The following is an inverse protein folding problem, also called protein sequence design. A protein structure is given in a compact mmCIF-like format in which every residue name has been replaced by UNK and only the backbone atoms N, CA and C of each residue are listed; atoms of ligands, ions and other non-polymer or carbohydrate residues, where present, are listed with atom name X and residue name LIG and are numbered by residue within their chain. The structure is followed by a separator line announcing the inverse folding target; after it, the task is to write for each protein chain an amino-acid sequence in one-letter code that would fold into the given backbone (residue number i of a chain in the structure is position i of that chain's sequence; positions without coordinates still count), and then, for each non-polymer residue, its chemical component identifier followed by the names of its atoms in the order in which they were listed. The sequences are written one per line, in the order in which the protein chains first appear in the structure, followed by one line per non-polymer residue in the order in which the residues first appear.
data_IF_975261900031
#
_entry.id   IF_975261900031
#
_cell.length_a   1.000
_cell.length_b   1.000
_cell.length_c   1.000
_cell.angle_alpha   90.00
_cell.angle_beta   90.00
_cell.angle_gamma   90.00
#
_symmetry.space_group_name_H-M   'P 1'
#
loop_
_entity.id
_entity.type
_entity.pdbx_description
1 polymer ?
#
# COMPACT_ATOMS: atom_id res chain seq x y z
N UNK A 1 0.71 -7.81 -0.16
CA UNK A 1 2.12 -7.15 -0.52
C UNK A 1 1.64 -6.02 -1.48
N UNK A 2 1.66 -4.52 -1.15
CA UNK A 2 1.85 -3.29 -2.13
C UNK A 2 2.91 -3.69 -3.31
N UNK A 3 1.74 -3.47 -4.69
CA UNK A 3 3.22 -3.58 -6.22
C UNK A 3 3.47 -2.15 -6.22
N UNK A 4 4.75 -2.09 -6.44
CA UNK A 4 5.20 -0.89 -7.28
C UNK A 4 6.00 -0.91 -8.21
N UNK A 5 5.46 -0.06 -9.16
CA UNK A 5 6.04 -0.22 -10.96
C UNK A 5 7.70 0.83 -10.39
N UNK A 6 8.34 0.03 -10.31
CA UNK A 6 9.07 0.79 -10.91
C UNK A 6 9.87 1.42 -12.77
N UNK A 7 9.50 2.40 -12.45
CA UNK A 7 9.65 3.00 -14.31
C UNK A 7 11.19 3.50 -14.54
N UNK A 8 11.92 2.93 -15.52
CA UNK A 8 13.00 3.36 -15.83
C UNK A 8 13.21 3.79 -16.80
N UNK A 9 14.06 4.72 -17.38
CA UNK A 9 14.11 6.14 -18.78
C UNK A 9 15.41 5.77 -18.88
N UNK A 10 15.25 6.66 -20.47
CA UNK A 10 16.95 6.89 -20.85
C UNK A 10 17.90 7.94 -19.91
N UNK A 11 18.73 7.57 -18.74
CA UNK A 11 19.23 8.27 -18.07
C UNK A 11 20.57 7.78 -17.75
N UNK A 12 21.84 8.18 -17.85
CA UNK A 12 22.81 7.50 -16.77
C UNK A 12 22.66 7.27 -15.51
N UNK A 13 21.89 7.75 -14.69
CA UNK A 13 21.40 7.19 -13.62
C UNK A 13 20.72 6.03 -13.23
N UNK A 14 20.25 5.42 -14.45
CA UNK A 14 19.66 3.95 -14.74
C UNK A 14 20.60 2.88 -13.72
N UNK A 15 21.95 3.08 -14.07
CA UNK A 15 22.64 2.25 -12.97
C UNK A 15 22.21 2.28 -11.61
N UNK A 16 21.94 3.13 -11.23
CA UNK A 16 21.58 3.16 -9.68
C UNK A 16 19.89 2.09 -9.20
N UNK A 17 19.45 2.05 -10.60
CA UNK A 17 17.73 1.20 -10.45
C UNK A 17 18.07 -0.09 -9.52
N UNK A 18 19.36 -0.59 -9.62
CA UNK A 18 19.56 -2.02 -8.58
C UNK A 18 19.16 -1.47 -7.04
N UNK A 19 20.10 -0.41 -6.71
CA UNK A 19 19.75 -0.29 -5.56
C UNK A 19 18.23 0.40 -5.01
N UNK A 20 18.04 1.10 -5.89
CA UNK A 20 16.54 1.57 -5.65
C UNK A 20 15.56 0.31 -5.97
N UNK A 21 15.81 -0.84 -6.74
CA UNK A 21 14.92 -1.46 -6.66
C UNK A 21 15.07 -2.51 -5.42
N UNK A 22 16.26 -2.49 -4.89
CA UNK A 22 16.20 -2.97 -3.30
C UNK A 22 15.79 -2.34 -2.13
N UNK A 23 15.81 -1.21 -2.27
CA UNK A 23 14.96 -0.41 -1.37
C UNK A 23 13.47 0.01 -1.14
N UNK A 24 13.39 -0.23 -2.57
CA UNK A 24 11.56 -0.09 -3.22
C UNK A 24 10.89 -1.92 -2.54
N UNK A 25 12.25 -3.03 -2.28
CA UNK A 25 11.12 -3.99 -2.42
C UNK A 25 10.91 -4.64 -0.84
N UNK A 26 11.42 -3.50 0.29
CA UNK A 26 11.40 -3.20 1.35
C UNK A 26 10.19 -3.01 1.73
N UNK A 27 9.67 -1.97 0.96
CA UNK A 27 8.36 -1.69 0.96
C UNK A 27 7.24 -2.29 0.28
N UNK A 28 7.44 -3.27 -0.96
CA UNK A 28 6.19 -3.94 -1.47
C UNK A 28 6.95 -4.61 -2.61
N UNK A 29 6.09 -5.24 -3.52
CA UNK A 29 6.76 -5.77 -4.68
C UNK A 29 7.08 -4.89 -5.70
N UNK A 30 7.70 -5.08 -6.28
CA UNK A 30 8.34 -4.38 -7.35
C UNK A 30 8.49 -5.08 -8.94
N UNK A 31 7.51 -4.22 -9.59
CA UNK A 31 7.48 -4.73 -10.86
C UNK A 31 8.40 -3.37 -11.94
N UNK A 32 9.46 -4.15 -12.68
CA UNK A 32 10.19 -2.81 -13.39
C UNK A 32 9.50 -2.60 -14.70
N UNK A 33 9.95 -1.60 -15.45
CA UNK A 33 9.50 -0.96 -16.49
C UNK A 33 9.97 -0.44 -17.20
N UNK A 34 10.79 -1.07 -18.34
CA UNK A 34 12.27 0.11 -18.88
C UNK A 34 11.56 0.01 -20.10
N UNK A 35 11.92 1.62 -20.79
CA UNK A 35 11.82 2.42 -22.23
C UNK A 35 12.91 2.03 -22.57
N UNK A 36 12.67 1.62 -24.08
CA UNK A 36 13.89 0.90 -25.44
C UNK A 36 15.36 1.96 -24.26
N UNK A 37 15.38 3.00 -24.25
CA UNK A 37 16.53 3.74 -23.94
C UNK A 37 16.44 3.39 -22.38
N UNK A 38 15.88 3.49 -21.36
CA UNK A 38 16.48 2.52 -20.50
C UNK A 38 17.24 1.59 -19.89
N UNK A 39 16.33 -0.06 -21.03
CA UNK A 39 16.72 -0.98 -20.81
C UNK A 39 18.54 -0.80 -21.80
N UNK A 40 18.68 0.05 -22.32
CA UNK A 40 20.16 0.21 -22.68
C UNK A 40 21.28 -0.16 -21.86
N UNK A 41 20.88 1.06 -20.61
CA UNK A 41 21.65 1.39 -19.33
C UNK A 41 21.76 0.26 -18.68
N UNK A 42 20.40 -0.11 -17.96
CA UNK A 42 20.34 -1.37 -16.90
C UNK A 42 21.00 -3.00 -17.75
N UNK A 43 21.27 -3.09 -19.03
CA UNK A 43 21.82 -3.98 -19.90
C UNK A 43 23.55 -3.40 -19.44
N UNK A 44 24.01 -2.47 -19.64
CA UNK A 44 25.41 -2.13 -19.12
C UNK A 44 25.27 -2.08 -18.02
N UNK A 45 24.83 -2.25 -16.81
CA UNK A 45 25.09 -2.10 -15.16
C UNK A 45 24.38 -3.58 -15.13
N UNK A 46 24.63 -4.62 -16.12
CA UNK A 46 24.36 -5.64 -15.41
C UNK A 46 23.04 -6.09 -14.30
N UNK A 47 22.22 -5.34 -14.87
CA UNK A 47 21.03 -5.23 -13.96
C UNK A 47 20.42 -6.57 -13.69
N UNK A 48 20.44 -7.06 -12.25
CA UNK A 48 19.97 -8.43 -12.07
C UNK A 48 18.71 -9.29 -11.92
N UNK A 49 17.76 -8.07 -12.07
CA UNK A 49 16.43 -8.48 -11.68
C UNK A 49 15.67 -8.55 -13.26
N UNK A 50 14.44 -9.04 -13.50
CA UNK A 50 13.58 -9.16 -14.81
C UNK A 50 12.84 -7.65 -14.93
N UNK A 51 13.11 -7.18 -16.00
CA UNK A 51 11.86 -6.10 -16.39
C UNK A 51 11.21 -5.96 -17.61
N UNK A 52 10.53 -5.38 -17.82
CA UNK A 52 9.10 -5.28 -18.75
C UNK A 52 9.54 -4.33 -19.83
N UNK A 53 9.11 -4.50 -21.26
CA UNK A 53 9.57 -3.45 -22.24
C UNK A 53 8.49 -3.67 -23.06
N UNK A 54 8.39 -3.06 -24.01
CA UNK A 54 7.53 -2.49 -25.16
C UNK A 54 6.90 -3.92 -25.48
N UNK A 55 8.15 -4.56 -25.73
CA UNK A 55 7.82 -6.51 -26.43
C UNK A 55 7.25 -7.31 -25.51
N UNK A 56 6.94 -7.03 -24.30
CA UNK A 56 6.05 -7.58 -23.64
C UNK A 56 4.30 -7.25 -23.42
N UNK A 57 4.02 -6.13 -24.36
CA UNK A 57 3.01 -5.56 -24.04
C UNK A 57 1.83 -6.21 -25.00
N UNK A 58 2.20 -7.14 -26.05
CA UNK A 58 1.37 -7.80 -27.11
C UNK A 58 2.18 -9.15 -27.19
N UNK A 59 1.15 -9.59 -27.28
CA UNK A 59 1.38 -11.51 -27.49
C UNK A 59 1.12 -11.39 -29.18
N UNK A 60 2.16 -12.26 -29.82
CA UNK A 60 1.91 -12.36 -31.38
C UNK A 60 0.38 -12.33 -32.03
N UNK A 61 -0.66 -13.17 -31.03
CA UNK A 61 -1.67 -13.48 -31.51
C UNK A 61 -2.95 -13.01 -29.94
N UNK A 62 -3.17 -11.64 -30.01
CA UNK A 62 -4.03 -10.72 -29.21
C UNK A 62 -5.50 -11.17 -29.79
N UNK A 63 -6.38 -11.61 -28.66
CA UNK A 63 -7.95 -11.74 -29.35
C UNK A 63 -8.62 -10.59 -28.11
N UNK A 64 -9.82 -10.59 -28.43
CA UNK A 64 -10.66 -9.67 -27.77
C UNK A 64 -11.14 -10.43 -27.15
N UNK A 65 -10.80 -9.66 -25.56
CA UNK A 65 -11.03 -10.09 -24.19
C UNK A 65 -9.83 -10.93 -23.74
N UNK A 66 -8.80 -10.69 -24.19
CA UNK A 66 -7.21 -10.90 -23.51
C UNK A 66 -6.60 -9.83 -22.58
N UNK A 67 -6.17 -10.20 -21.78
CA UNK A 67 -5.62 -8.58 -20.59
C UNK A 67 -4.25 -8.12 -21.34
N UNK A 68 -4.57 -6.82 -21.24
CA UNK A 68 -3.39 -5.57 -21.78
C UNK A 68 -2.80 -5.50 -20.73
N UNK A 69 -1.32 -5.31 -20.49
CA UNK A 69 -0.69 -5.34 -20.11
C UNK A 69 -0.53 -3.89 -19.50
N UNK A 70 0.07 -2.84 -19.87
CA UNK A 70 0.36 -1.74 -19.12
C UNK A 70 -1.72 -1.52 -18.26
N UNK A 71 -2.70 -1.77 -18.63
CA UNK A 71 -3.75 -1.75 -17.74
C UNK A 71 -3.99 -2.80 -16.49
N UNK A 72 -3.33 -3.95 -16.73
CA UNK A 72 -3.30 -4.94 -15.74
C UNK A 72 -1.99 -4.39 -14.64
N UNK A 73 -0.60 -3.60 -14.87
CA UNK A 73 0.15 -3.30 -14.37
C UNK A 73 -0.32 -1.95 -13.32
N UNK A 74 -1.21 -1.13 -14.28
CA UNK A 74 -2.04 -0.46 -13.57
C UNK A 74 -3.04 -0.31 -12.43
N UNK A 75 -3.56 -1.23 -13.00
CA UNK A 75 -4.58 -2.03 -11.90
C UNK A 75 -3.88 -2.66 -10.54
N UNK A 76 -3.04 -3.35 -10.78
CA UNK A 76 -2.09 -4.44 -9.65
C UNK A 76 -1.53 -3.15 -8.68
N UNK A 77 -1.11 -2.02 -9.27
CA UNK A 77 0.19 -0.91 -8.42
C UNK A 77 -0.69 -0.45 -7.86
N UNK A 78 -0.24 -0.54 -6.59
CA UNK A 78 -0.37 0.72 -5.44
C UNK A 78 0.23 2.00 -5.40
N UNK A 79 1.62 2.10 -6.47
CA UNK A 79 2.26 2.84 -6.69
C UNK A 79 3.11 2.99 -8.15
N UNK A 80 3.43 4.17 -8.30
CA UNK A 80 4.41 3.99 -9.41
C UNK A 80 5.79 5.20 -8.97
N UNK A 81 6.45 5.06 -9.51
CA UNK A 81 8.05 5.82 -9.31
C UNK A 81 8.87 5.46 -10.91
N UNK A 82 9.06 6.78 -11.38
CA UNK A 82 9.57 7.40 -12.66
C UNK A 82 10.75 7.37 -12.14
N UNK A 83 12.19 6.89 -12.28
CA UNK A 83 13.56 7.02 -11.32
C UNK A 83 14.67 6.04 -12.25
N UNK A 84 15.54 6.70 -13.03
CA UNK A 84 15.52 8.29 -12.97
C UNK A 84 14.39 8.15 -14.58
N UNK A 85 13.70 9.45 -14.24
CA UNK A 85 13.19 10.16 -15.42
C UNK A 85 13.66 10.98 -16.31
N UNK A 86 13.76 10.58 -17.64
CA UNK A 86 14.87 11.36 -18.45
C UNK A 86 13.47 12.69 -18.95
N UNK A 87 14.40 14.04 -19.66
CA UNK A 87 13.42 14.90 -20.13
C UNK A 87 12.39 14.41 -21.17
N UNK A 88 12.88 13.23 -21.73
CA UNK A 88 11.61 12.20 -22.92
C UNK A 88 10.54 12.16 -22.43
N UNK A 89 10.60 11.55 -21.54
CA UNK A 89 9.53 10.55 -21.02
C UNK A 89 8.79 11.67 -20.16
N UNK A 90 9.29 12.68 -19.23
CA UNK A 90 8.64 13.96 -18.61
C UNK A 90 8.24 15.09 -19.67
N UNK A 91 8.66 15.26 -20.81
CA UNK A 91 7.85 15.30 -22.22
C UNK A 91 6.61 14.62 -22.32
N UNK A 92 6.76 13.50 -22.94
CA UNK A 92 6.07 12.60 -23.28
C UNK A 92 4.58 12.49 -22.22
N UNK A 93 4.53 12.20 -21.19
CA UNK A 93 3.66 12.07 -20.11
C UNK A 93 3.01 13.31 -19.78
N UNK A 94 3.83 14.16 -19.53
CA UNK A 94 2.84 16.01 -19.25
C UNK A 94 2.12 16.60 -20.22
N UNK A 95 2.65 14.96 -21.79
CA UNK A 95 1.62 16.18 -22.64
C UNK A 95 0.37 14.71 -23.39
N UNK A 96 0.74 14.22 -22.20
CA UNK A 96 -0.45 12.57 -22.33
C UNK A 96 -0.17 11.41 -23.68
N UNK A 97 0.83 11.24 -23.87
CA UNK A 97 1.48 10.62 -24.79
C UNK A 97 1.26 9.47 -24.15
N UNK A 98 1.12 8.34 -25.08
CA UNK A 98 1.21 6.93 -24.57
C UNK A 98 1.97 5.86 -26.01
N UNK A 99 2.85 6.25 -26.47
CA UNK A 99 3.51 5.53 -27.32
C UNK A 99 4.11 4.18 -26.84
N UNK A 100 4.52 3.59 -25.72
CA UNK A 100 5.20 2.49 -25.41
C UNK A 100 4.82 2.02 -23.70
N UNK A 101 5.05 1.22 -23.59
CA UNK A 101 4.69 0.51 -22.28
C UNK A 101 4.42 1.16 -21.42
N UNK A 102 5.38 1.80 -20.61
CA UNK A 102 5.65 2.45 -19.87
C UNK A 102 4.60 4.28 -19.52
N UNK A 103 4.50 4.62 -21.02
CA UNK A 103 3.94 6.08 -20.82
C UNK A 103 2.62 5.65 -21.13
N UNK A 104 2.12 4.22 -21.49
CA UNK A 104 0.66 4.07 -21.29
C UNK A 104 0.16 3.37 -20.20
N UNK A 105 0.66 2.96 -18.97
CA UNK A 105 0.73 3.01 -17.49
C UNK A 105 0.27 4.10 -17.40
N UNK A 106 1.27 5.60 -17.37
CA UNK A 106 1.38 6.60 -17.02
C UNK A 106 -0.22 6.88 -17.67
N UNK A 107 -0.56 6.86 -18.90
CA UNK A 107 -1.72 7.68 -19.44
C UNK A 107 -2.87 7.14 -18.57
N UNK A 108 -3.03 6.07 -17.98
CA UNK A 108 -4.17 5.20 -17.50
C UNK A 108 -4.19 5.64 -16.39
N UNK A 109 -3.14 6.07 -15.69
CA UNK A 109 -2.93 5.94 -14.20
C UNK A 109 -4.05 6.67 -12.96
N UNK A 110 -4.16 6.12 -12.05
CA UNK A 110 -5.18 6.74 -11.47
C UNK A 110 -4.68 7.76 -10.05
N UNK A 111 -4.71 8.99 -10.52
CA UNK A 111 -4.63 9.57 -9.72
C UNK A 111 -4.45 9.96 -8.15
N UNK A 112 -5.48 8.94 -7.60
CA UNK A 112 -5.64 8.38 -6.46
C UNK A 112 -4.57 7.15 -5.86
N UNK A 113 -3.45 6.82 -6.74
CA UNK A 113 -2.43 6.58 -6.11
C UNK A 113 -1.38 7.17 -6.30
N UNK A 114 -0.14 7.06 -5.57
CA UNK A 114 1.07 7.93 -5.29
C UNK A 114 1.83 7.21 -6.57
N UNK A 115 2.39 8.51 -7.72
CA UNK A 115 3.02 8.84 -8.35
C UNK A 115 4.32 9.96 -8.05
N UNK A 116 5.48 8.71 -7.94
CA UNK A 116 7.00 9.74 -7.56
C UNK A 116 7.85 9.98 -8.69
N UNK A 117 8.18 10.82 -9.25
CA UNK A 117 9.28 11.32 -10.15
C UNK A 117 9.93 12.04 -10.18
N UNK A 118 11.76 11.18 -10.03
CA UNK A 118 12.87 11.37 -10.14
C UNK A 118 13.58 11.59 -11.30
N UNK A 119 13.68 13.09 -11.93
CA UNK A 119 14.18 13.72 -13.12
C UNK A 119 15.83 13.33 -12.74
N UNK A 120 16.30 12.78 -13.78
CA UNK A 120 17.97 12.88 -14.13
C UNK A 120 18.33 13.33 -15.61
N UNK A 121 18.66 14.69 -15.87
CA UNK A 121 18.85 14.67 -16.83
C UNK A 121 20.27 15.72 -17.08
N UNK A 122 20.91 16.63 -17.94
CA UNK A 122 22.27 17.31 -17.73
C UNK A 122 21.64 18.56 -16.98
N UNK A 123 22.46 19.69 -16.30
CA UNK A 123 21.75 20.67 -15.93
C UNK A 123 21.41 22.17 -17.08
N UNK A 124 21.87 21.80 -18.44
CA UNK A 124 20.86 22.70 -19.66
C UNK A 124 19.89 22.54 -19.56
N UNK A 125 19.63 21.09 -19.43
CA UNK A 125 18.03 20.56 -20.13
C UNK A 125 17.31 20.85 -18.56
N UNK A 126 18.05 20.68 -17.19
CA UNK A 126 17.14 20.52 -16.00
C UNK A 126 16.52 22.27 -16.24
N UNK A 127 17.87 23.18 -16.45
CA UNK A 127 17.24 25.04 -16.05
C UNK A 127 16.64 25.09 -17.32
N UNK A 128 16.41 24.47 -18.38
CA UNK A 128 15.54 24.64 -19.58
C UNK A 128 13.80 25.11 -19.36
N UNK A 129 13.24 25.65 -20.03
CA UNK A 129 12.09 26.55 -19.57
C UNK A 129 10.70 24.92 -19.73
N UNK A 130 10.71 24.38 -20.82
CA UNK A 130 10.23 23.18 -21.01
C UNK A 130 9.76 21.93 -19.63
N UNK A 131 11.60 22.12 -19.47
CA UNK A 131 11.50 21.09 -18.13
C UNK A 131 10.93 21.68 -16.42
N UNK A 132 10.59 22.88 -16.35
CA UNK A 132 9.90 23.65 -15.40
C UNK A 132 8.34 23.60 -15.70
N UNK A 133 7.76 23.56 -17.00
CA UNK A 133 6.34 23.80 -17.25
C UNK A 133 5.84 22.25 -17.18
N UNK A 134 6.40 21.23 -17.35
CA UNK A 134 6.12 20.14 -17.75
C UNK A 134 6.06 19.57 -16.06
N UNK A 135 7.04 19.41 -15.50
CA UNK A 135 7.27 19.28 -13.87
C UNK A 135 5.69 20.13 -13.39
N UNK A 136 5.53 21.40 -13.69
CA UNK A 136 4.54 22.32 -13.00
C UNK A 136 3.45 21.67 -13.21
N UNK A 137 3.24 20.94 -14.66
CA UNK A 137 2.00 20.42 -14.85
C UNK A 137 1.55 18.85 -14.11
N UNK A 138 2.69 17.79 -14.12
CA UNK A 138 2.84 17.06 -13.35
C UNK A 138 2.51 17.04 -11.79
N UNK A 139 3.07 17.90 -11.12
CA UNK A 139 3.20 18.32 -9.53
C UNK A 139 1.46 18.74 -10.05
N UNK A 140 0.45 19.61 -10.82
CA UNK A 140 -0.54 19.70 -10.32
C UNK A 140 -1.56 19.14 -10.92
N UNK A 141 -0.98 17.34 -11.62
CA UNK A 141 -2.26 16.33 -11.54
C UNK A 141 -1.71 15.83 -10.21
N UNK A 142 -0.81 15.73 -9.53
CA UNK A 142 -0.78 14.93 -7.80
C UNK A 142 0.72 14.16 -8.01
N UNK A 143 1.66 13.95 -9.01
CA UNK A 143 2.72 13.88 -9.02
C UNK A 143 3.66 14.36 -8.22
N UNK A 144 4.26 13.51 -7.35
CA UNK A 144 5.48 13.91 -6.15
C UNK A 144 6.58 13.94 -7.00
N UNK A 145 6.87 15.19 -7.20
CA UNK A 145 8.97 15.73 -7.97
C UNK A 145 9.78 15.11 -7.02
N UNK A 146 10.77 14.30 -7.09
CA UNK A 146 12.15 14.32 -5.85
C UNK A 146 12.36 15.28 -6.55
N UNK A 147 13.09 16.24 -6.69
CA UNK A 147 14.26 17.51 -7.08
C UNK A 147 15.67 16.60 -7.29
N UNK A 148 16.37 16.91 -8.44
CA UNK A 148 17.51 16.34 -8.79
C UNK A 148 18.72 17.44 -7.53
N UNK A 149 19.76 16.86 -7.49
CA UNK A 149 21.10 17.03 -6.79
C UNK A 149 21.96 17.63 -7.29
N UNK A 150 22.47 18.42 -7.24
CA UNK A 150 23.98 19.17 -7.59
C UNK A 150 25.04 18.43 -7.65
N UNK A 151 25.79 17.52 -8.58
CA UNK A 151 26.72 16.70 -8.39
C UNK A 151 27.91 16.91 -10.04
N UNK A 152 28.55 16.29 -9.95
CA UNK A 152 29.59 16.47 -11.03
C UNK A 152 28.72 15.01 -12.37
N UNK A 153 28.85 15.81 -13.14
CA UNK A 153 27.81 15.14 -14.05
C UNK A 153 28.57 14.04 -15.28
N UNK A 154 27.83 13.10 -16.25
CA UNK A 154 28.50 12.68 -16.93
C UNK A 154 29.54 13.25 -18.16
N UNK A 155 29.13 14.61 -18.16
CA UNK A 155 29.83 15.20 -18.74
C UNK A 155 30.95 15.82 -18.35
N UNK A 156 31.04 16.38 -17.26
CA UNK A 156 32.28 16.87 -16.43
C UNK A 156 32.18 17.90 -15.37
N UNK A 157 30.82 18.62 -15.51
CA UNK A 157 30.70 19.61 -14.99
C UNK A 157 29.88 19.37 -13.87
N UNK A 158 30.25 20.16 -12.77
CA UNK A 158 29.62 20.57 -11.31
C UNK A 158 28.22 21.04 -11.43
N UNK A 159 26.84 20.38 -11.71
CA UNK A 159 25.50 21.56 -11.84
C UNK A 159 24.70 20.55 -11.11
N UNK A 160 23.32 20.91 -11.19
CA UNK A 160 22.28 20.72 -10.59
C UNK A 160 21.51 19.74 -11.78
N UNK A 161 21.30 18.77 -11.80
CA UNK A 161 20.51 17.15 -12.85
C UNK A 161 21.16 16.15 -12.43
N UNK A 162 21.50 15.49 -11.13
CA UNK A 162 21.81 14.13 -10.81
C UNK A 162 20.58 14.14 -10.35
N UNK A 163 19.92 12.78 -10.47
CA UNK A 163 18.91 12.06 -9.58
C UNK A 163 19.21 12.10 -8.32
N UNK A 164 18.45 12.32 -7.49
CA UNK A 164 18.41 12.33 -6.04
C UNK A 164 18.35 10.76 -5.32
N UNK A 165 19.03 10.80 -4.37
CA UNK A 165 19.29 9.17 -3.94
C UNK A 165 18.45 8.27 -3.67
N UNK A 166 18.89 7.44 -4.03
CA UNK A 166 18.05 5.82 -3.48
C UNK A 166 16.95 5.92 -2.62
N UNK A 167 17.55 6.16 -1.45
CA UNK A 167 17.21 6.78 -0.07
C UNK A 167 15.90 7.37 0.17
N UNK A 168 16.09 8.46 -0.60
CA UNK A 168 15.29 9.62 -0.46
C UNK A 168 14.24 9.60 -1.68
N UNK A 169 13.88 8.98 -2.69
CA UNK A 169 12.65 8.50 -3.48
C UNK A 169 12.18 7.25 -2.55
N UNK A 170 12.44 6.37 -2.42
CA UNK A 170 12.35 5.53 -1.50
C UNK A 170 11.73 5.61 0.02
N UNK A 171 11.80 6.67 0.84
CA UNK A 171 11.21 7.46 1.94
C UNK A 171 10.25 8.43 1.79
N UNK A 172 10.17 8.95 0.59
CA UNK A 172 9.36 9.66 0.19
C UNK A 172 7.89 8.87 -0.28
N UNK A 173 8.33 7.59 -1.16
CA UNK A 173 7.46 6.73 -1.39
C UNK A 173 6.49 5.80 -0.48
N UNK A 174 7.44 5.76 0.99
CA UNK A 174 7.06 4.94 1.80
C UNK A 174 6.11 5.92 2.82
N UNK A 175 6.69 6.82 2.99
CA UNK A 175 5.76 8.28 3.61
C UNK A 175 4.53 8.50 3.09
N UNK A 176 4.32 8.22 1.41
CA UNK A 176 3.27 8.29 1.00
C UNK A 176 2.18 6.70 1.36
N UNK A 177 2.88 5.44 1.34
CA UNK A 177 1.89 4.48 1.37
C UNK A 177 1.48 4.14 2.57
N UNK A 178 2.53 4.27 3.90
CA UNK A 178 3.30 3.71 5.11
C UNK A 178 1.39 4.15 5.28
N UNK A 179 0.74 2.71 6.02
CA UNK A 179 -0.67 3.38 7.01
C UNK A 179 -0.45 4.18 8.16
N UNK A 180 -1.33 4.83 8.42
CA UNK A 180 -1.57 5.54 9.42
C UNK A 180 -1.88 4.30 10.86
N UNK A 181 -1.34 4.28 11.89
CA UNK A 181 -1.95 3.67 12.80
C UNK A 181 -3.62 3.74 13.47
N UNK A 182 -4.73 3.10 13.09
CA UNK A 182 -5.87 3.44 13.19
C UNK A 182 -6.67 3.74 14.84
N UNK A 183 -5.60 3.38 15.82
CA UNK A 183 -6.28 4.07 17.23
C UNK A 183 -5.24 5.06 17.62
N UNK A 184 -5.73 6.39 18.63
CA UNK A 184 -4.65 6.86 19.61
C UNK A 184 -4.04 6.12 20.32
N UNK A 185 -5.04 5.48 21.18
CA UNK A 185 -4.68 4.54 21.98
C UNK A 185 -4.89 3.59 21.77
N UNK A 186 -3.67 2.52 22.01
CA UNK A 186 -3.55 0.72 22.14
C UNK A 186 -2.05 0.88 22.62
N UNK A 187 -2.87 -0.79 23.89
CA UNK A 187 -1.89 -1.00 24.63
C UNK A 187 -0.52 -1.73 24.14
N UNK A 188 -0.96 -2.29 22.63
CA UNK A 188 0.30 -3.26 21.69
C UNK A 188 -0.50 -3.64 21.03
N UNK A 189 0.42 -3.65 19.73
CA UNK A 189 0.10 -4.79 18.53
C UNK A 189 0.21 -6.52 19.14
N UNK A 190 -1.18 -7.39 19.11
CA UNK A 190 -1.22 -8.55 19.03
C UNK A 190 -0.60 -9.32 18.39
N UNK A 191 0.50 -10.44 18.69
CA UNK A 191 1.69 -10.84 17.71
C UNK A 191 1.75 -12.16 18.06
N UNK A 192 2.51 -13.10 17.53
CA UNK A 192 2.71 -14.49 17.89
C UNK A 192 1.15 -15.41 18.72
N UNK A 193 1.61 -15.51 19.78
CA UNK A 193 0.28 -16.69 20.56
C UNK A 193 -0.06 -15.77 21.46
N UNK A 194 -0.45 -14.52 20.93
CA UNK A 194 -1.45 -13.88 21.66
C UNK A 194 -2.84 -14.26 21.13
N UNK A 195 -4.00 -14.03 21.98
CA UNK A 195 -5.21 -14.51 21.45
C UNK A 195 -5.63 -13.98 20.51
N UNK A 196 -5.75 -12.13 20.37
CA UNK A 196 -6.05 -11.62 19.10
C UNK A 196 -4.98 -11.43 18.24
N UNK A 197 -3.94 -11.76 18.04
CA UNK A 197 -3.10 -11.79 16.61
C UNK A 197 -3.60 -12.68 15.45
N UNK A 198 -3.31 -12.16 14.33
CA UNK A 198 -3.92 -12.89 12.95
C UNK A 198 -3.44 -14.10 12.81
N UNK A 199 -4.22 -15.05 12.53
CA UNK A 199 -3.99 -16.60 12.33
C UNK A 199 -3.79 -17.38 13.56
N UNK A 200 -3.95 -16.47 14.83
CA UNK A 200 -4.11 -17.71 16.59
C UNK A 200 -5.12 -18.74 16.30
N UNK A 201 -4.40 -20.22 16.03
CA UNK A 201 -5.18 -21.06 16.16
C UNK A 201 -6.16 -21.01 17.67
N UNK A 202 -7.37 -21.03 17.60
CA UNK A 202 -8.77 -21.52 18.78
C UNK A 202 -8.90 -23.10 17.95
N UNK A 203 -9.67 -24.25 18.88
CA UNK A 203 -10.05 -25.04 19.40
C UNK A 203 -10.29 -25.39 17.71
N UNK A 204 -11.26 -24.70 17.41
CA UNK A 204 -11.84 -24.88 15.78
C UNK A 204 -11.50 -24.11 14.53
N UNK A 205 -11.01 -22.95 15.54
CA UNK A 205 -11.01 -21.88 13.97
C UNK A 205 -9.76 -20.79 14.37
N UNK A 206 -9.35 -20.35 13.07
CA UNK A 206 -8.33 -19.53 13.47
C UNK A 206 -8.81 -17.72 13.43
N UNK A 207 -8.14 -16.92 13.93
CA UNK A 207 -8.06 -15.50 13.96
C UNK A 207 -8.30 -14.70 12.97
N UNK A 208 -9.36 -14.31 12.17
CA UNK A 208 -9.02 -13.29 10.43
C UNK A 208 -8.50 -12.37 10.73
N UNK A 209 -8.28 -11.57 11.50
CA UNK A 209 -8.07 -10.21 12.10
C UNK A 209 -6.75 -9.77 13.15
N UNK A 210 -6.50 -8.47 13.49
CA UNK A 210 -5.79 -8.16 14.51
C UNK A 210 -6.67 -7.71 15.33
N UNK A 211 -6.74 -7.73 16.73
CA UNK A 211 -7.79 -7.79 18.11
C UNK A 211 -7.13 -6.20 18.32
N UNK A 212 -7.07 -5.17 17.59
CA UNK A 212 -6.32 -4.21 18.52
C UNK A 212 -7.45 -3.68 20.02
N UNK A 213 -7.00 -4.02 20.71
CA UNK A 213 -7.86 -3.48 22.23
C UNK A 213 -6.89 -2.00 22.72
N UNK A 214 -8.62 -2.11 22.93
CA UNK A 214 -8.58 0.14 23.47
C UNK A 214 -10.10 0.30 24.11
N UNK A 215 -10.45 1.35 25.03
CA UNK A 215 -11.26 1.47 25.10
C UNK A 215 -12.65 1.57 24.64
N UNK A 216 -13.92 1.36 25.19
CA UNK A 216 -15.05 1.14 24.40
C UNK A 216 -15.19 2.88 23.64
N UNK A 217 -15.69 3.64 23.05
CA UNK A 217 -15.68 4.80 22.21
C UNK A 217 -14.61 5.00 21.70
N UNK A 218 -13.40 4.68 21.71
CA UNK A 218 -12.28 5.06 20.97
C UNK A 218 -12.77 4.99 19.47
N UNK A 219 -12.05 6.42 19.40
CA UNK A 219 -11.79 6.95 17.78
C UNK A 219 -11.29 5.76 16.73
N UNK A 220 -11.65 5.47 15.60
CA UNK A 220 -11.01 5.06 14.85
C UNK A 220 -10.52 5.68 13.60
N UNK A 221 -9.76 5.69 12.59
CA UNK A 221 -9.26 6.39 11.70
C UNK A 221 -8.74 5.52 10.76
N UNK A 222 -9.07 5.95 9.42
CA UNK A 222 -8.40 5.41 7.97
C UNK A 222 -6.93 5.04 8.22
N UNK A 223 -6.91 4.06 7.46
CA UNK A 223 -5.26 3.68 8.13
C UNK A 223 -4.66 3.96 6.46
N UNK A 224 -5.45 4.43 5.19
CA UNK A 224 -5.07 4.74 3.92
C UNK A 224 -6.00 5.81 3.29
N UNK A 225 -5.83 5.99 2.67
CA UNK A 225 -6.83 6.57 1.09
C UNK A 225 -7.73 5.60 1.06
N UNK A 226 -8.59 5.58 0.57
CA UNK A 226 -9.59 4.69 0.19
C UNK A 226 -11.06 5.04 -0.59
N UNK A 227 -12.02 3.99 -0.76
CA UNK A 227 -13.09 4.27 -0.90
C UNK A 227 -13.93 3.01 -0.23
N UNK A 228 -15.00 3.89 0.54
CA UNK A 228 -15.82 2.75 1.38
C UNK A 228 -16.75 1.45 0.20
N UNK A 229 -16.69 0.29 0.49
CA UNK A 229 -17.41 -0.63 -0.73
C UNK A 229 -18.27 -1.86 0.21
N UNK A 230 -18.15 -1.91 1.64
CA UNK A 230 -19.27 -2.12 2.73
C UNK A 230 -19.53 -1.94 3.78
N UNK A 231 -20.55 -1.98 4.14
CA UNK A 231 -21.24 -1.88 5.75
C UNK A 231 -21.99 -2.35 6.03
N UNK A 232 -21.95 -3.06 6.66
CA UNK A 232 -22.94 -3.87 7.44
C UNK A 232 -22.78 -4.57 9.21
N UNK A 233 -23.86 -4.78 9.81
CA UNK A 233 -23.55 -6.26 10.84
C UNK A 233 -22.31 -6.76 11.06
N UNK A 234 -21.75 -6.71 11.74
CA UNK A 234 -20.52 -7.56 12.10
C UNK A 234 -20.38 -8.37 13.42
N UNK A 235 -20.76 -8.44 13.97
CA UNK A 235 -21.22 -8.83 15.44
C UNK A 235 -22.94 -9.33 15.89
N UNK A 236 -22.74 -9.90 16.37
CA UNK A 236 -24.20 -9.83 17.99
C UNK A 236 -25.10 -11.16 17.03
N UNK A 237 -26.59 -10.91 18.03
CA UNK A 237 -27.32 -12.14 17.90
C UNK A 237 -27.76 -11.99 16.41
N UNK A 238 -28.13 -11.38 16.06
CA UNK A 238 -28.60 -11.38 14.53
C UNK A 238 -28.04 -11.81 13.52
N UNK A 239 -26.55 -12.19 14.06
CA UNK A 239 -25.80 -13.27 13.15
C UNK A 239 -25.33 -14.45 13.70
N UNK A 240 -26.16 -14.97 14.73
CA UNK A 240 -26.14 -15.96 15.54
C UNK A 240 -25.22 -16.17 16.57
N UNK A 241 -24.33 -14.64 16.82
CA UNK A 241 -23.22 -14.52 17.78
C UNK A 241 -23.75 -14.27 19.16
N UNK A 242 -24.76 -15.39 19.90
CA UNK A 242 -25.18 -15.29 20.89
C UNK A 242 -24.62 -14.40 22.17
N UNK A 243 -22.86 -14.88 21.90
CA UNK A 243 -21.89 -14.17 23.12
C UNK A 243 -21.20 -12.80 23.04
N UNK A 244 -21.75 -12.18 21.98
CA UNK A 244 -20.97 -10.93 21.82
C UNK A 244 -22.59 -9.93 21.33
N UNK A 245 -21.80 -8.91 21.84
CA UNK A 245 -22.87 -7.50 21.67
C UNK A 245 -23.01 -7.64 19.93
N UNK A 246 -24.29 -6.59 19.44
CA UNK A 246 -24.24 -6.14 18.18
C UNK A 246 -23.30 -4.93 17.93
N UNK A 247 -22.08 -5.20 16.89
CA UNK A 247 -21.44 -4.21 16.19
C UNK A 247 -21.52 -4.39 14.52
N UNK A 248 -20.84 -3.16 14.26
CA UNK A 248 -20.81 -2.98 12.60
C UNK A 248 -19.33 -2.85 12.31
N UNK A 249 -19.57 -3.26 10.98
CA UNK A 249 -18.13 -3.12 10.11
C UNK A 249 -18.20 -2.34 9.11
N UNK A 250 -17.10 -1.43 8.68
CA UNK A 250 -16.58 -0.69 7.49
C UNK A 250 -15.35 -1.33 6.55
N UNK A 251 -16.00 -2.16 5.50
CA UNK A 251 -14.60 -2.24 4.62
C UNK A 251 -14.31 -0.74 3.42
N UNK A 252 -13.22 -0.91 3.82
CA UNK A 252 -12.75 0.43 2.57
C UNK A 252 -11.25 -0.19 2.20
N UNK A 253 -11.64 -0.03 0.65
CA UNK A 253 -10.82 -0.40 -0.30
C UNK A 253 -9.62 0.59 -0.98
N UNK A 254 -8.57 0.36 -0.85
CA UNK A 254 -7.43 1.38 -0.60
C UNK A 254 -6.42 0.71 -1.56
N UNK A 255 -4.84 1.42 -1.18
CA UNK A 255 -3.89 1.32 -2.20
C UNK A 255 -3.23 -0.44 -1.28
N UNK A 256 -3.36 -0.69 -0.23
CA UNK A 256 -3.04 -1.67 0.60
C UNK A 256 -3.64 -3.08 0.12
N UNK A 257 -5.38 -2.90 -0.61
CA UNK A 257 -6.30 -3.83 -0.36
C UNK A 257 -7.37 -3.53 -0.03
N UNK A 258 -9.00 -4.61 0.47
CA UNK A 258 -9.84 -3.90 1.33
C UNK A 258 -9.41 -4.17 3.17
N UNK A 259 -9.15 -2.99 3.73
CA UNK A 259 -9.35 -3.01 5.17
C UNK A 259 -10.47 -2.92 5.74
N UNK A 260 -11.18 -4.26 6.64
CA UNK A 260 -12.03 -3.90 7.62
C UNK A 260 -12.12 -3.51 8.86
N UNK A 261 -12.68 -2.85 9.28
CA UNK A 261 -12.75 -2.02 10.20
C UNK A 261 -14.11 -2.60 11.40
N UNK A 262 -13.87 -3.66 11.85
CA UNK A 262 -15.01 -4.17 12.38
C UNK A 262 -15.07 -3.49 13.94
N UNK A 263 -15.77 -4.37 14.75
CA UNK A 263 -16.71 -3.61 16.22
C UNK A 263 -16.68 -2.27 16.07
N UNK A 264 -17.27 -1.50 15.36
CA UNK A 264 -17.91 -0.26 15.37
C UNK A 264 -19.14 -0.08 15.76
N UNK A 265 -19.51 0.83 16.47
CA UNK A 265 -20.79 1.72 16.80
C UNK A 265 -21.09 1.95 15.52
N UNK A 266 -22.63 2.07 14.86
CA UNK A 266 -24.06 2.26 13.67
C UNK A 266 -22.24 3.29 13.05
N UNK A 267 -21.99 2.85 11.98
CA UNK A 267 -21.13 3.60 10.60
C UNK A 267 -22.27 4.86 10.29
N UNK A 268 -21.87 5.85 10.44
CA UNK A 268 -22.71 7.27 9.37
C UNK A 268 -21.75 7.30 8.14
N UNK A 269 -21.40 6.49 7.79
CA UNK A 269 -20.50 6.33 6.14
C UNK A 269 -21.03 5.14 5.97
N UNK A 270 -21.17 5.46 4.27
CA UNK A 270 -21.84 4.82 3.49
C UNK A 270 -21.01 4.04 2.44
N UNK A 271 -21.35 3.09 1.99
CA UNK A 271 -20.72 2.69 0.21
C UNK A 271 -20.55 3.86 -0.72
N UNK A 272 -19.62 3.89 -1.26
CA UNK A 272 -19.32 4.85 -1.94
C UNK A 272 -18.43 5.71 -1.69
N UNK A 273 -18.31 6.36 -0.15
CA UNK A 273 -17.96 7.44 0.24
C UNK A 273 -16.43 7.46 -0.04
N UNK A 274 -15.44 8.48 -0.14
CA UNK A 274 -14.42 8.61 0.35
C UNK A 274 -13.56 9.05 1.56
N UNK A 275 -12.82 8.70 1.58
CA UNK A 275 -11.73 8.49 2.46
C UNK A 275 -10.48 8.68 2.75
N UNK A 276 -9.79 10.06 3.30
CA UNK A 276 -8.41 10.09 3.41
C UNK A 276 -7.94 9.23 4.40
N UNK A 277 -6.82 9.10 4.79
CA UNK A 277 -5.35 8.46 5.55
C UNK A 277 -5.81 9.61 6.69
N UNK A 278 -6.09 8.51 7.95
CA UNK A 278 -6.41 9.73 8.93
C UNK A 278 -7.67 9.89 9.17
N UNK A 279 -8.83 10.04 8.56
CA UNK A 279 -10.50 10.22 8.62
C UNK A 279 -10.70 9.24 9.05
N UNK A 280 -11.77 9.94 9.86
CA UNK A 280 -12.06 9.30 11.44
C UNK A 280 -13.51 7.95 10.30
N UNK A 281 -13.36 7.19 11.20
CA UNK A 281 -14.61 5.53 10.02
C UNK A 281 -15.16 5.57 11.23
N UNK A 282 -14.73 5.38 12.21
CA UNK A 282 -15.98 4.99 13.62
C UNK A 282 -15.79 5.24 14.97
N UNK A 283 -16.22 4.74 15.68
CA UNK A 283 -15.55 4.94 16.97
C UNK A 283 -16.38 3.20 17.66
N UNK A 284 -15.08 2.99 18.60
CA UNK A 284 -15.13 1.08 18.66
C UNK A 284 -16.61 0.84 19.66
N UNK A 285 -17.11 0.11 19.76
CA UNK A 285 -18.28 -0.41 20.48
C UNK A 285 -17.73 -1.63 21.44
N UNK A 286 -18.01 -1.85 22.31
CA UNK A 286 -17.68 -2.92 23.15
C UNK A 286 -18.18 -4.44 22.75
N UNK A 287 -17.35 -4.72 22.60
CA UNK A 287 -17.92 -6.19 21.67
C UNK A 287 -18.61 -7.60 22.49
N UNK A 288 -17.33 -8.11 23.82
CA UNK A 288 -17.17 -8.54 24.69
C UNK A 288 -18.18 -8.15 26.09
N UNK A 289 -18.79 -8.89 27.05
CA UNK A 289 -19.70 -8.62 27.99
C UNK A 289 -18.33 -8.64 29.05
N UNK A 290 -18.60 -7.66 30.25
CA UNK A 290 -17.75 -7.83 31.16
C UNK A 290 -17.50 -8.72 31.84
N UNK A 291 -18.58 -9.78 31.66
CA UNK A 291 -17.32 -11.04 32.91
C UNK A 291 -16.88 -11.93 31.97
N UNK A 292 -16.20 -11.24 30.52
CA UNK A 292 -15.40 -12.09 29.45
C UNK A 292 -13.94 -11.32 29.70
N UNK A 293 -13.65 -10.68 30.70
CA UNK A 293 -12.52 -9.56 30.84
C UNK A 293 -11.52 -10.61 31.18
N UNK A 294 -10.39 -10.59 30.94
CA UNK A 294 -9.51 -11.99 30.72
C UNK A 294 -8.09 -10.86 31.18
N UNK A 295 -7.72 -10.50 32.55
CA UNK A 295 -7.00 -9.78 33.28
C UNK A 295 -5.17 -10.84 33.16
N UNK A 296 -5.23 -11.96 32.94
CA UNK A 296 -4.04 -12.73 32.66
C UNK A 296 -3.73 -12.89 31.00
N UNK A 297 -4.08 -12.28 29.91
CA UNK A 297 -3.97 -12.02 28.82
C UNK A 297 -3.42 -10.24 28.94
N UNK A 298 -2.35 -10.72 28.24
CA UNK A 298 -1.51 -9.22 28.45
C UNK A 298 -2.14 -8.27 27.63
N UNK A 299 -2.85 -6.78 27.93
CA UNK A 299 -3.59 -6.05 27.39
C UNK A 299 -4.81 -6.00 26.81
N UNK A 300 -5.60 -7.06 27.27
CA UNK A 300 -7.12 -7.60 26.93
C UNK A 300 -7.71 -6.41 27.64
N UNK A 301 -8.44 -6.38 26.71
CA UNK A 301 -9.98 -5.08 26.80
C UNK A 301 -11.03 -6.23 26.72
N UNK A 302 -12.24 -6.11 27.02
CA UNK A 302 -13.57 -6.39 26.55
C UNK A 302 -14.05 -5.28 24.99
N UNK A 303 -13.35 -4.07 24.79
CA UNK A 303 -14.03 -3.52 23.33
C UNK A 303 -12.42 -3.78 22.81
N UNK A 304 -12.35 -4.03 21.39
CA UNK A 304 -11.33 -3.51 20.76
C UNK A 304 -11.69 -3.35 19.09
N UNK A 305 -10.83 -2.68 18.53
CA UNK A 305 -11.13 -2.32 16.97
C UNK A 305 -10.64 -4.15 16.17
N UNK A 306 -11.74 -4.91 16.03
CA UNK A 306 -11.24 -5.91 15.29
C UNK A 306 -10.91 -5.84 14.02
N UNK A 307 -9.75 -5.81 12.99
CA UNK A 307 -9.01 -5.10 11.82
C UNK A 307 -8.56 -6.33 10.66
N UNK A 308 -9.08 -6.46 10.20
CA UNK A 308 -8.83 -7.32 8.76
C UNK A 308 -8.19 -6.89 7.95
N UNK A 309 -7.58 -7.45 6.69
CA UNK A 309 -7.25 -7.38 5.88
C UNK A 309 -7.08 -8.20 4.16
N UNK A 310 -8.35 -7.93 2.75
CA UNK A 310 -8.58 -8.57 1.88
C UNK A 310 -8.01 -8.35 0.88
N UNK A 311 -7.69 -9.18 -0.11
CA UNK A 311 -7.41 -8.74 -1.47
C UNK A 311 -8.53 -7.43 -2.07
N UNK A 312 -7.53 -6.95 -3.02
CA UNK A 312 -8.78 -6.06 -4.22
C UNK A 312 -10.11 -6.86 -4.26
N UNK A 313 -10.92 -6.06 -4.22
CA UNK A 313 -12.35 -6.68 -5.14
C UNK A 313 -13.46 -7.08 -3.94
N UNK A 314 -12.84 -7.10 -3.04
CA UNK A 314 -13.56 -8.03 -1.88
C UNK A 314 -14.56 -7.50 -1.23
N UNK A 315 -15.57 -7.19 -0.98
CA UNK A 315 -17.57 -6.79 -0.89
C UNK A 315 -17.35 -7.56 0.08
N UNK A 316 -16.88 -8.47 0.89
CA UNK A 316 -18.40 -9.07 2.46
C UNK A 316 -16.74 -9.08 3.68
N UNK A 317 -17.87 -9.90 4.91
CA UNK A 317 -16.74 -9.90 6.18
C UNK A 317 -16.10 -11.68 5.42
N UNK A 318 -15.28 -12.41 6.58
CA UNK A 318 -14.46 -12.91 6.89
C UNK A 318 -16.01 -13.92 7.36
N UNK A 319 -16.09 -15.23 7.21
CA UNK A 319 -16.78 -16.21 7.63
C UNK A 319 -15.87 -16.92 8.77
N UNK A 320 -16.30 -16.33 10.11
CA UNK A 320 -15.60 -17.08 11.00
C UNK A 320 -15.51 -18.28 11.73
N UNK A 321 -16.75 -18.65 10.85
CA UNK A 321 -16.25 -20.20 11.11
C UNK A 321 -15.87 -21.24 9.87
N UNK A 322 -15.57 -20.77 9.07
CA UNK A 322 -15.16 -21.84 7.70
C UNK A 322 -13.77 -20.60 7.14
N UNK A 323 -12.85 -21.11 7.33
CA UNK A 323 -11.49 -20.73 7.17
C UNK A 323 -11.17 -20.66 5.65
N UNK A 324 -11.84 -22.18 4.77
CA UNK A 324 -11.85 -22.06 3.57
C UNK A 324 -12.75 -21.38 2.54
N UNK A 325 -13.88 -20.51 2.93
CA UNK A 325 -14.20 -19.47 2.40
C UNK A 325 -14.10 -17.81 2.45
N UNK A 326 -12.88 -18.28 2.95
CA UNK A 326 -11.75 -16.40 3.19
C UNK A 326 -10.30 -16.53 2.23
N UNK A 327 -10.18 -17.00 0.94
CA UNK A 327 -9.54 -16.97 -0.02
C UNK A 327 -8.43 -15.84 0.19
N UNK A 328 -9.24 -15.19 0.38
CA UNK A 328 -8.83 -13.40 0.19
C UNK A 328 -8.37 -12.65 1.11
N UNK A 329 -7.98 -13.18 2.00
CA UNK A 329 -7.62 -12.80 3.60
C UNK A 329 -6.41 -12.65 3.74
N UNK A 330 -6.10 -11.36 4.46
CA UNK A 330 -4.58 -11.41 4.37
C UNK A 330 -3.75 -10.70 5.45
N UNK A 331 -2.75 -11.16 6.09
CA UNK A 331 -2.19 -10.70 7.62
C UNK A 331 -1.85 -9.27 7.31
N UNK A 332 -2.71 -8.37 8.14
CA UNK A 332 -2.54 -6.89 8.63
C UNK A 332 -1.52 -6.54 9.38
N UNK A 333 -0.98 -7.70 10.21
CA UNK A 333 0.26 -7.73 11.10
C UNK A 333 1.42 -7.21 10.66
N UNK A 334 2.09 -6.81 9.35
CA UNK A 334 3.25 -6.17 8.76
C UNK A 334 2.96 -5.12 8.30
N UNK A 335 1.84 -4.62 7.99
CA UNK A 335 1.27 -3.21 8.02
C UNK A 335 0.99 -2.09 9.24
N UNK A 336 0.46 -2.70 10.20
CA UNK A 336 0.63 -2.62 11.32
C UNK A 336 1.44 -2.20 12.25
N UNK A 337 2.66 -3.26 12.20
CA UNK A 337 4.08 -2.83 12.78
C UNK A 337 5.18 -1.62 12.12
N UNK A 338 4.72 -1.48 11.08
CA UNK A 338 5.40 -0.49 10.46
C UNK A 338 4.32 0.94 9.70
N UNK A 339 3.55 0.91 10.71
CA UNK A 339 2.39 2.00 10.55
C UNK A 339 3.04 3.24 10.82
N UNK A 340 2.84 4.68 10.63
CA UNK A 340 3.21 5.89 11.61
C UNK A 340 2.13 5.91 12.63
N UNK A 341 2.69 6.38 13.64
CA UNK A 341 2.65 6.38 15.47
C UNK A 341 2.15 4.69 15.57
N UNK A 342 2.71 4.06 15.15
CA UNK A 342 2.69 2.34 16.00
C UNK A 342 2.69 2.59 16.96
N UNK A 343 2.16 1.89 18.30
CA UNK A 343 2.43 1.84 19.31
C UNK A 343 3.61 1.29 19.66
N UNK A 344 4.56 1.61 20.29
CA UNK A 344 5.79 1.26 20.84
C UNK A 344 6.15 -0.30 21.12
N UNK A 345 5.34 -1.09 21.74
CA UNK A 345 5.13 -2.12 22.07
C UNK A 345 4.18 -3.51 21.39
N UNK A 346 4.66 -4.86 21.73
CA UNK A 346 3.64 -5.52 21.29
C UNK A 346 3.17 -6.92 22.66
N UNK A 347 1.99 -6.82 22.28
CA UNK A 347 1.46 -8.01 23.46
C UNK A 347 1.98 -9.25 22.47
N UNK A 348 2.09 -10.31 23.87
CA UNK A 348 2.39 -11.53 24.13
C UNK A 348 1.35 -12.20 24.84
N UNK A 349 1.10 -13.50 24.58
CA UNK A 349 0.58 -14.62 25.96
C UNK A 349 1.53 -15.67 26.41
N UNK A 350 2.36 -15.51 27.22
CA UNK A 350 2.98 -16.37 27.71
C UNK A 350 2.90 -18.01 27.89
N UNK A 351 1.31 -18.12 28.13
CA UNK A 351 0.62 -19.23 28.27
C UNK A 351 -0.08 -20.16 27.12
N UNK A 352 1.04 -20.99 26.37
CA UNK A 352 0.54 -21.10 25.24
C UNK A 352 1.27 -22.91 25.02
N UNK A 353 0.26 -24.15 25.54
CA UNK A 353 0.65 -24.80 24.66
C UNK A 353 -0.26 -24.90 22.94
N UNK A 354 -1.09 -23.75 22.95
CA UNK A 354 -0.72 -23.34 21.44
C UNK A 354 0.37 -23.22 20.34
N UNK A 355 0.37 -24.38 19.82
CA UNK A 355 1.75 -24.28 18.66
C UNK A 355 1.25 -23.03 17.45
N UNK A 356 2.31 -22.75 17.23
CA UNK A 356 2.46 -21.64 16.05
C UNK A 356 2.58 -22.74 14.67
N UNK A 357 2.24 -22.48 13.67
CA UNK A 357 2.84 -22.94 12.59
C UNK A 357 3.44 -21.44 11.40
N UNK A 358 4.44 -21.97 11.79
CA UNK A 358 5.74 -20.77 11.16
C UNK A 358 4.97 -20.29 9.26
#
# INVERSE_FOLDING_TARGET
MRNIILGVTGSVAAIKSQKLYESLSNIGNVVVVATKAGSYFLKQSNFPYKYLTDEDEWNDVYKLGDSILHIELRKEASALVLAPLDANTLAKISLGLCDNLLTSVVRAWDWSKPMVLAPSMNTMMWENEPTFEQLKVMKNRGAIVVNPVEKVLACGDLGMGAMADTSEISNILNGLVRWKFPLNECPGIPINHHPGAFGFHRKKNHHTGVDLYCKNDAKVHAVEDGVIVHVDQFTGAALGHTWWNDTWGVMVEGSSGVVNYGELNIPKKQIGDRVKRGDLIGNVKQVLFDDRLRPDIDGHSCSMLHLELYKHGTRSFADWHDPQKNPSLLDPTPYLMTSENCPLRTLTWANSESKTVG
#
